data_IF_443610208873
#
_entry.id   IF_443610208873
#
_cell.length_a   1.000
_cell.length_b   1.000
_cell.length_c   1.000
_cell.angle_alpha   90.00
_cell.angle_beta   90.00
_cell.angle_gamma   90.00
#
_symmetry.space_group_name_H-M   'P 1'
#
loop_
_entity.id
_entity.type
_entity.pdbx_description
1 polymer ?
#
# COMPACT_ATOMS: atom_id res chain seq x y z
N UNK A 1 3.37 -15.19 -25.00
CA UNK A 1 3.86 -14.09 -24.01
C UNK A 1 5.23 -14.77 -23.54
N UNK A 2 6.06 -14.77 -23.65
CA UNK A 2 7.26 -15.51 -22.89
C UNK A 2 7.48 -14.25 -21.66
N UNK A 3 7.62 -15.36 -20.69
CA UNK A 3 7.28 -14.71 -19.18
C UNK A 3 8.95 -13.91 -18.69
N UNK A 4 8.86 -12.48 -18.13
CA UNK A 4 10.18 -12.27 -17.95
C UNK A 4 10.77 -12.69 -16.73
N UNK A 5 11.78 -13.22 -16.75
CA UNK A 5 12.74 -13.55 -15.42
C UNK A 5 13.46 -12.55 -14.92
N UNK A 6 13.37 -12.46 -13.92
CA UNK A 6 14.49 -10.86 -12.89
C UNK A 6 14.31 -11.28 -11.54
N UNK A 7 15.23 -11.07 -11.12
CA UNK A 7 15.86 -10.88 -9.51
C UNK A 7 15.45 -10.17 -8.50
N UNK A 8 14.21 -10.17 -7.93
CA UNK A 8 13.92 -8.89 -7.24
C UNK A 8 13.84 -9.55 -5.85
N UNK A 9 13.27 -8.84 -4.84
CA UNK A 9 12.65 -8.94 -3.27
C UNK A 9 11.49 -8.88 -3.19
N UNK A 10 10.63 -9.24 -1.99
CA UNK A 10 9.23 -9.20 -1.95
C UNK A 10 8.38 -7.78 -2.47
N UNK A 11 9.04 -6.96 -1.73
CA UNK A 11 8.05 -5.12 -1.64
C UNK A 11 8.58 -4.69 -3.00
N UNK A 12 9.43 -5.06 -3.82
CA UNK A 12 9.56 -4.44 -5.22
C UNK A 12 8.93 -5.60 -6.01
N UNK A 13 8.72 -6.34 -5.97
CA UNK A 13 7.32 -8.04 -6.55
C UNK A 13 6.20 -7.09 -6.22
N UNK A 14 5.58 -7.13 -5.27
CA UNK A 14 4.84 -6.32 -4.51
C UNK A 14 3.94 -5.06 -5.38
N UNK A 15 4.97 -4.24 -5.70
CA UNK A 15 5.08 -3.15 -5.74
C UNK A 15 4.67 -3.07 -7.34
N UNK A 16 5.59 -3.68 -7.89
CA UNK A 16 5.55 -4.24 -9.46
C UNK A 16 3.87 -4.05 -10.27
N UNK A 17 3.13 -5.43 -9.13
CA UNK A 17 1.92 -5.50 -9.95
C UNK A 17 1.02 -4.93 -8.89
N UNK A 18 1.14 -3.60 -7.84
CA UNK A 18 0.57 -3.07 -7.39
C UNK A 18 0.42 -1.43 -8.40
N UNK A 19 1.65 -1.35 -9.04
CA UNK A 19 1.65 -0.19 -9.88
C UNK A 19 0.93 -0.49 -11.23
N UNK A 20 0.75 -1.52 -11.63
CA UNK A 20 -0.02 -1.90 -12.95
C UNK A 20 -1.44 -1.64 -12.67
N UNK A 21 -2.16 -2.17 -11.63
CA UNK A 21 -3.80 -2.01 -11.65
C UNK A 21 -4.09 -0.61 -10.20
N UNK A 22 -3.19 0.04 -10.31
CA UNK A 22 -3.65 1.39 -9.58
C UNK A 22 -3.51 2.48 -10.37
N UNK A 23 -4.42 3.93 -9.91
CA UNK A 23 -4.52 4.90 -10.20
C UNK A 23 -4.02 6.14 -9.35
N UNK A 24 -4.50 5.87 -8.12
CA UNK A 24 -4.12 6.66 -7.18
C UNK A 24 -3.35 5.08 -5.74
N UNK A 25 -1.80 5.96 -5.30
CA UNK A 25 -1.49 5.04 -4.25
C UNK A 25 -1.22 6.34 -2.83
N UNK A 26 -2.28 5.86 -2.07
CA UNK A 26 -2.26 6.98 -0.65
C UNK A 26 -1.31 6.32 0.51
N UNK A 27 -0.24 6.80 0.61
CA UNK A 27 1.51 6.42 1.12
C UNK A 27 1.37 7.44 2.52
N UNK A 28 2.26 6.30 3.71
CA UNK A 28 2.80 6.92 4.49
C UNK A 28 3.99 5.83 4.92
N UNK A 29 5.28 6.56 5.41
CA UNK A 29 6.39 5.54 5.27
C UNK A 29 6.51 4.54 6.58
N UNK A 30 6.60 3.69 7.03
CA UNK A 30 6.63 2.74 8.02
C UNK A 30 7.55 1.21 7.31
N UNK A 31 8.94 1.12 8.14
CA UNK A 31 9.40 -0.11 8.25
C UNK A 31 8.46 -1.43 8.49
N UNK A 32 8.84 -2.64 7.56
CA UNK A 32 9.34 -2.54 6.04
C UNK A 32 8.61 -2.37 5.18
N UNK A 33 7.37 -1.82 4.96
CA UNK A 33 6.93 -1.76 3.90
C UNK A 33 6.73 -0.38 2.71
N UNK A 34 7.97 0.64 3.28
CA UNK A 34 8.64 1.69 2.44
C UNK A 34 8.86 1.48 1.42
N UNK A 35 9.74 0.95 1.12
CA UNK A 35 10.50 0.24 -0.25
C UNK A 35 9.29 0.39 -1.34
N UNK A 36 8.33 -0.25 -1.03
CA UNK A 36 6.99 -0.70 -1.94
C UNK A 36 6.71 0.82 -2.50
N UNK A 37 6.79 1.62 -1.24
CA UNK A 37 6.11 3.26 -1.58
C UNK A 37 6.83 3.94 -2.16
N UNK A 38 8.50 3.87 -2.24
CA UNK A 38 9.51 4.57 -2.99
C UNK A 38 9.12 3.85 -4.18
N UNK A 39 9.22 2.87 -4.57
CA UNK A 39 9.39 2.56 -5.95
C UNK A 39 7.77 2.63 -6.94
N UNK A 40 7.14 2.90 -6.29
CA UNK A 40 5.96 3.42 -6.77
C UNK A 40 5.94 5.15 -7.31
N UNK A 41 6.28 5.38 -6.27
CA UNK A 41 6.87 7.07 -6.44
C UNK A 41 8.34 7.10 -7.69
N UNK A 42 8.87 6.77 -7.65
CA UNK A 42 10.15 6.24 -8.19
C UNK A 42 9.44 5.93 -10.05
N UNK A 43 8.74 5.00 -9.92
CA UNK A 43 8.18 5.30 -11.01
C UNK A 43 7.30 5.63 -11.74
N UNK A 44 6.92 6.58 -10.80
CA UNK A 44 5.70 7.65 -11.45
C UNK A 44 6.17 8.36 -12.24
N UNK A 45 7.27 9.30 -11.24
CA UNK A 45 8.42 10.32 -11.49
C UNK A 45 9.12 9.78 -12.95
N UNK A 46 9.37 8.70 -12.92
CA UNK A 46 9.91 8.24 -14.39
C UNK A 46 9.44 7.94 -15.43
N UNK A 47 7.80 8.65 -15.35
CA UNK A 47 6.81 8.60 -16.43
C UNK A 47 6.16 6.88 -16.30
N UNK A 48 6.62 5.67 -15.93
CA UNK A 48 6.25 4.52 -15.93
C UNK A 48 4.76 4.30 -16.10
N UNK A 49 4.13 3.78 -17.32
CA UNK A 49 2.27 3.71 -17.42
C UNK A 49 1.98 2.43 -16.47
N UNK A 50 0.64 2.78 -15.25
CA UNK A 50 -0.30 1.25 -15.38
C UNK A 50 -0.85 1.04 -16.39
N UNK A 51 -1.89 -0.07 -15.94
CA UNK A 51 -2.47 -0.59 -17.06
C UNK A 51 -3.34 -0.08 -18.16
N UNK A 52 -3.84 1.00 -17.58
CA UNK A 52 -4.87 1.91 -18.16
C UNK A 52 -3.82 3.13 -18.83
N UNK A 53 -2.70 3.08 -19.26
CA UNK A 53 -1.93 3.97 -19.99
C UNK A 53 -1.36 5.26 -19.21
N UNK A 54 -1.76 5.05 -17.84
CA UNK A 54 -1.41 6.97 -16.92
C UNK A 54 -0.45 6.24 -15.99
N UNK A 55 0.08 7.51 -15.85
CA UNK A 55 1.28 7.59 -14.42
C UNK A 55 0.38 7.57 -13.11
N UNK A 56 0.37 6.77 -11.81
CA UNK A 56 0.06 6.13 -10.50
C UNK A 56 0.46 7.68 -9.75
N UNK A 57 -0.91 8.11 -9.37
CA UNK A 57 -0.88 9.56 -8.21
C UNK A 57 -0.37 9.44 -7.37
N UNK A 58 0.46 9.34 -6.91
CA UNK A 58 1.11 8.99 -5.57
C UNK A 58 1.06 10.49 -4.67
N UNK A 59 0.39 10.28 -3.60
CA UNK A 59 -0.16 11.29 -2.42
C UNK A 59 1.00 10.74 -0.89
N UNK A 60 1.71 11.52 -0.26
CA UNK A 60 2.20 11.55 0.98
C UNK A 60 1.06 12.25 1.70
N UNK A 61 0.59 11.32 3.30
CA UNK A 61 -0.23 11.91 3.72
C UNK A 61 0.72 11.68 5.22
N UNK A 62 -0.03 12.50 6.41
CA UNK A 62 0.16 13.08 7.96
C UNK A 62 0.45 11.73 8.83
N UNK A 63 -0.46 10.58 8.39
CA UNK A 63 0.13 9.17 8.82
C UNK A 63 -0.88 8.58 7.76
N UNK A 64 -0.62 6.96 8.69
CA UNK A 64 -1.56 5.90 8.06
C UNK A 64 -3.15 5.94 8.16
N UNK A 65 -3.40 6.91 9.18
CA UNK A 65 -5.33 6.95 9.36
C UNK A 65 -5.28 8.01 8.10
N UNK A 66 -4.47 8.81 8.15
CA UNK A 66 -5.09 10.03 6.92
C UNK A 66 -5.03 9.61 5.40
N UNK A 67 -3.81 7.94 5.33
CA UNK A 67 -3.85 7.47 4.15
C UNK A 67 -4.57 6.68 4.09
N UNK A 68 -5.30 5.76 5.02
CA UNK A 68 -6.32 5.14 4.87
C UNK A 68 -7.77 5.64 4.58
N UNK A 69 -7.76 7.23 5.37
CA UNK A 69 -8.83 8.09 4.59
C UNK A 69 -8.59 8.69 3.06
N UNK A 70 -7.68 9.05 2.89
CA UNK A 70 -7.12 8.99 1.11
C UNK A 70 -7.87 7.91 0.46
N UNK A 71 -7.65 6.90 0.77
CA UNK A 71 -8.07 5.28 0.25
C UNK A 71 -9.60 5.24 0.51
N UNK A 72 -10.17 4.83 1.29
CA UNK A 72 -11.39 5.29 1.68
C UNK A 72 -11.90 6.32 0.53
N UNK A 73 -11.88 7.93 0.22
CA UNK A 73 -12.32 8.74 -0.51
C UNK A 73 -12.23 8.82 -1.84
N UNK A 74 -10.72 8.40 -1.98
CA UNK A 74 -10.11 8.22 -3.47
C UNK A 74 -11.41 6.56 -4.74
N UNK A 75 -11.56 5.93 -3.33
CA UNK A 75 -12.48 4.31 -3.99
C UNK A 75 -13.62 4.99 -4.10
N UNK A 76 -14.50 5.47 -3.49
CA UNK A 76 -15.56 6.46 -3.17
C UNK A 76 -15.72 6.95 -4.60
N UNK A 77 -14.85 7.54 -4.88
CA UNK A 77 -14.89 8.82 -5.94
C UNK A 77 -14.35 7.82 -7.40
N UNK A 78 -14.26 6.60 -7.30
CA UNK A 78 -14.42 5.54 -8.50
C UNK A 78 -12.49 5.19 -9.38
N UNK A 79 -11.95 5.76 -8.31
CA UNK A 79 -10.36 5.41 -8.90
C UNK A 79 -9.54 4.27 -8.15
N UNK A 80 -8.87 3.14 -8.92
CA UNK A 80 -8.52 2.37 -8.53
C UNK A 80 -7.10 2.76 -7.02
N UNK A 81 -7.74 2.54 -6.07
CA UNK A 81 -6.32 2.66 -4.77
C UNK A 81 -5.99 1.71 -4.61
N UNK A 82 -4.55 2.13 -3.86
CA UNK A 82 -3.41 0.96 -3.22
C UNK A 82 -2.82 1.88 -1.60
N UNK A 83 -2.37 0.63 -1.44
CA UNK A 83 -1.94 1.68 -0.32
C UNK A 83 -0.54 0.56 0.40
N UNK A 84 0.43 0.73 1.03
CA UNK A 84 1.51 -0.01 1.84
C UNK A 84 1.53 0.87 3.08
N UNK A 85 1.74 -0.93 4.01
CA UNK A 85 1.58 -0.56 5.38
C UNK A 85 2.08 -1.40 6.36
N UNK A 86 2.46 -1.30 7.26
CA UNK A 86 2.76 -2.55 8.47
C UNK A 86 2.39 -1.97 9.72
N UNK A 87 2.33 -3.28 10.85
CA UNK A 87 2.08 -3.12 12.05
C UNK A 87 1.33 -2.09 12.23
N UNK A 88 2.07 -1.00 13.23
CA UNK A 88 1.09 -0.01 13.71
C UNK A 88 0.21 1.27 12.62
N UNK A 89 0.82 1.00 11.47
CA UNK A 89 0.37 1.39 10.80
C UNK A 89 -1.19 0.82 9.96
N UNK A 90 -0.55 -0.32 10.08
CA UNK A 90 -2.16 -1.10 9.83
C UNK A 90 -3.18 -1.14 10.90
N UNK A 91 -2.66 -1.02 12.13
CA UNK A 91 -3.91 -0.82 13.44
C UNK A 91 -4.67 0.92 13.44
N UNK A 92 -3.73 1.36 12.37
CA UNK A 92 -4.62 3.20 12.40
C UNK A 92 -5.01 2.86 11.09
N UNK A 93 -5.12 2.18 9.80
CA UNK A 93 -6.04 2.12 9.33
C UNK A 93 -7.34 1.35 9.16
N UNK A 94 -7.63 0.47 10.38
CA UNK A 94 -8.65 -0.60 11.03
C UNK A 94 -9.48 0.41 10.97
N UNK A 95 -9.78 1.22 11.33
CA UNK A 95 -11.39 2.09 11.34
C UNK A 95 -12.05 2.45 10.13
N UNK A 96 -11.26 2.44 9.18
CA UNK A 96 -10.99 2.97 7.22
C UNK A 96 -11.34 1.95 6.71
N UNK A 97 -10.58 0.25 7.28
CA UNK A 97 -11.40 -0.64 6.47
C UNK A 97 -12.45 -1.18 7.16
N UNK A 98 -13.15 -1.23 7.49
CA UNK A 98 -14.37 -1.42 7.98
C UNK A 98 -15.38 -0.14 7.18
N UNK A 99 -15.03 0.96 7.17
CA UNK A 99 -16.06 1.84 6.19
C UNK A 99 -15.62 0.97 4.54
N UNK A 100 -14.29 1.32 4.07
CA UNK A 100 -14.06 0.20 2.28
C UNK A 100 -14.82 -1.09 2.41
N UNK A 101 -14.81 -2.07 3.21
CA UNK A 101 -15.13 -3.21 3.65
C UNK A 101 -16.72 -3.23 3.31
N UNK A 102 -17.93 -2.51 4.31
CA UNK A 102 -18.86 -2.32 4.64
C UNK A 102 -19.41 -1.49 3.21
N UNK A 103 -18.62 -0.40 2.86
CA UNK A 103 -19.43 -0.38 1.01
C UNK A 103 -18.61 -0.51 0.24
N UNK A 104 -18.34 -1.91 -0.12
CA UNK A 104 -18.04 -3.15 -1.05
C UNK A 104 -17.02 -2.64 -1.93
N UNK A 105 -15.80 -1.74 -1.17
CA UNK A 105 -15.02 -0.98 -2.01
C UNK A 105 -13.48 -1.79 -2.67
N UNK A 106 -13.12 -1.93 -4.27
CA UNK A 106 -12.08 -2.14 -4.72
C UNK A 106 -11.23 -1.86 -3.89
N UNK A 107 -10.36 -1.89 -3.01
CA UNK A 107 -9.12 -1.62 -2.54
C UNK A 107 -8.22 -2.59 -1.99
N UNK A 108 -6.94 -2.15 -2.61
CA UNK A 108 -5.88 -3.74 -2.57
C UNK A 108 -4.93 -2.79 -0.96
N UNK A 109 -4.73 -3.54 -0.02
CA UNK A 109 -3.65 -2.96 1.22
C UNK A 109 -2.48 -4.38 0.74
N UNK A 110 -1.04 -4.01 0.29
CA UNK A 110 0.21 -4.70 0.79
C UNK A 110 0.51 -4.51 1.79
N UNK A 111 0.73 -5.30 2.90
CA UNK A 111 1.29 -5.47 3.93
C UNK A 111 2.36 -6.19 3.91
N UNK A 112 3.69 -5.25 4.75
CA UNK A 112 4.72 -6.34 4.40
C UNK A 112 4.70 -6.91 6.33
N UNK A 113 4.00 -8.02 6.56
CA UNK A 113 3.82 -8.08 7.99
C UNK A 113 4.39 -8.05 9.21
N UNK A 114 4.02 -6.94 10.13
CA UNK A 114 5.11 -6.99 11.43
C UNK A 114 4.57 -7.04 12.71
N UNK A 115 5.49 -7.23 13.61
CA UNK A 115 5.16 -7.14 15.24
C UNK A 115 4.39 -5.68 15.26
N UNK A 116 3.04 -6.23 16.22
CA UNK A 116 2.53 -5.09 16.58
C UNK A 116 3.75 -4.74 18.15
N UNK A 117 3.70 -3.73 18.48
CA UNK A 117 4.58 -3.22 19.84
C UNK A 117 3.42 -3.54 20.88
N UNK A 118 3.73 -4.22 21.88
CA UNK A 118 3.96 -5.01 23.26
C UNK A 118 3.73 -4.09 24.01
N UNK A 119 5.42 -5.42 24.55
CA UNK A 119 6.18 -4.88 25.52
C UNK A 119 7.28 -4.01 25.39
N UNK A 120 7.82 -4.22 23.82
CA UNK A 120 8.93 -3.46 22.98
C UNK A 120 8.51 -3.45 21.72
N UNK A 121 9.39 -2.27 20.90
CA UNK A 121 9.29 -2.48 19.65
C UNK A 121 9.93 -3.53 18.68
N UNK A 122 9.33 -4.02 17.82
CA UNK A 122 9.98 -4.82 17.08
C UNK A 122 9.81 -4.77 15.07
N UNK A 123 10.71 -4.52 14.60
CA UNK A 123 10.53 -3.95 12.93
C UNK A 123 11.09 -5.15 12.02
N UNK A 124 10.83 -6.88 12.68
CA UNK A 124 10.56 -8.18 12.34
C UNK A 124 9.41 -8.38 12.37
N UNK A 125 9.03 -9.42 10.78
CA UNK A 125 8.08 -10.11 10.70
C UNK A 125 7.41 -11.02 12.12
N UNK A 126 6.37 -10.61 11.90
CA UNK A 126 5.35 -11.73 12.21
C UNK A 126 3.31 -11.65 11.85
N UNK A 127 2.65 -11.94 12.01
CA UNK A 127 1.19 -12.21 12.01
C UNK A 127 0.42 -11.14 12.77
N UNK A 128 1.00 -10.63 14.16
CA UNK A 128 0.35 -10.06 14.74
C UNK A 128 -0.39 -8.73 14.49
N UNK A 129 -0.05 -8.25 13.19
CA UNK A 129 -0.77 -6.89 12.97
C UNK A 129 -1.87 -7.05 11.97
N UNK A 130 -2.04 -8.22 11.12
CA UNK A 130 -2.58 -8.56 10.22
C UNK A 130 -4.12 -8.96 11.13
N UNK A 131 -3.27 -9.84 12.25
CA UNK A 131 -4.30 -10.37 12.71
C UNK A 131 -4.95 -9.84 14.05
N UNK A 132 -4.73 -8.43 13.98
CA UNK A 132 -5.21 -7.57 15.02
C UNK A 132 -7.19 -7.42 15.09
#
# INVERSE_FOLDING_TARGET
MVKRMESMDGNTAAAHVAYAFTDVAAIYPITPSSPMAEHIDKWSAHGRKNLFGQTVKVVELQSEAGAAGAVHGSLSAGALTTTFTASQGLLLMIPNMYKIAGELLPGVFHVSARAVASHALSIFGDHSDVMA
#
